data_IF_048934822544
#
_entry.id   IF_048934822544
#
_cell.length_a   1.000
_cell.length_b   1.000
_cell.length_c   1.000
_cell.angle_alpha   90.00
_cell.angle_beta   90.00
_cell.angle_gamma   90.00
#
_symmetry.space_group_name_H-M   'P 1'
#
loop_
_entity.id
_entity.type
_entity.pdbx_description
1 polymer ?
#
# COMPACT_ATOMS: atom_id res chain seq x y z
N UNK A 1 16.28 -5.97 -13.12
CA UNK A 1 16.13 -4.90 -12.23
C UNK A 1 16.61 -5.24 -10.70
N UNK A 2 18.24 -4.34 -10.40
CA UNK A 2 18.83 -4.58 -9.57
C UNK A 2 17.99 -4.59 -8.46
N UNK A 3 18.62 -5.33 -7.46
CA UNK A 3 18.29 -5.19 -5.76
C UNK A 3 19.10 -4.62 -5.12
N UNK A 4 18.37 -3.60 -4.13
CA UNK A 4 18.93 -3.14 -2.68
C UNK A 4 18.80 -4.05 -1.50
N UNK A 5 19.62 -4.61 -1.30
CA UNK A 5 19.37 -5.63 -0.26
C UNK A 5 19.78 -5.23 1.24
N UNK A 6 21.01 -4.95 1.20
CA UNK A 6 21.58 -4.02 2.27
C UNK A 6 20.90 -3.34 3.26
N UNK A 7 20.75 -3.76 4.24
CA UNK A 7 20.13 -2.51 5.46
C UNK A 7 19.90 -1.32 5.13
N UNK A 8 21.66 -0.55 5.23
CA UNK A 8 22.23 0.75 4.97
C UNK A 8 21.90 1.35 3.69
N UNK A 9 21.85 0.58 2.83
CA UNK A 9 21.78 0.97 1.27
C UNK A 9 20.24 0.90 0.97
N UNK A 10 19.15 0.08 1.75
CA UNK A 10 17.69 0.16 1.13
C UNK A 10 17.46 1.36 2.04
N UNK A 11 17.60 1.63 3.16
CA UNK A 11 16.79 3.03 3.77
C UNK A 11 17.68 4.09 3.58
N UNK A 12 18.81 4.12 2.91
CA UNK A 12 19.25 5.09 2.09
C UNK A 12 18.24 5.52 0.64
N UNK A 13 18.36 4.27 -0.07
CA UNK A 13 17.72 4.89 -0.91
C UNK A 13 15.97 5.21 -1.02
N UNK A 14 15.61 4.44 0.52
CA UNK A 14 14.11 5.25 0.81
C UNK A 14 13.58 6.14 1.34
N UNK A 15 14.69 6.93 1.70
CA UNK A 15 15.03 8.31 2.62
C UNK A 15 15.27 9.26 1.40
N UNK A 16 16.22 8.89 0.17
CA UNK A 16 16.65 10.20 -0.46
C UNK A 16 15.87 10.61 -1.38
N UNK A 17 15.53 11.87 -1.71
CA UNK A 17 14.94 12.46 -2.93
C UNK A 17 15.19 12.23 -4.37
N UNK A 18 16.61 11.55 -4.10
CA UNK A 18 16.90 11.29 -5.45
C UNK A 18 16.09 10.17 -6.21
N UNK A 19 15.45 9.22 -5.52
CA UNK A 19 14.55 8.44 -5.76
C UNK A 19 12.86 8.93 -5.59
N UNK A 20 12.29 8.48 -6.61
CA UNK A 20 10.55 8.44 -6.59
C UNK A 20 10.66 6.78 -6.93
N UNK A 21 8.90 6.82 -6.73
CA UNK A 21 8.02 6.08 -7.15
C UNK A 21 8.22 5.52 -8.48
N UNK A 22 8.55 4.53 -9.31
CA UNK A 22 8.15 4.87 -11.05
C UNK A 22 6.74 4.65 -10.93
N UNK A 23 5.97 5.63 -12.16
CA UNK A 23 4.60 6.14 -12.77
C UNK A 23 3.91 4.69 -12.97
N UNK A 24 2.68 4.25 -12.31
CA UNK A 24 2.21 3.13 -12.73
C UNK A 24 1.91 3.24 -14.33
N UNK A 25 2.87 2.56 -15.30
CA UNK A 25 2.32 2.77 -16.38
C UNK A 25 2.61 4.25 -17.53
N UNK A 26 2.85 3.46 -18.75
CA UNK A 26 2.83 4.76 -19.54
C UNK A 26 2.03 6.20 -19.93
N UNK A 27 2.55 7.26 -19.40
CA UNK A 27 1.72 8.67 -19.40
C UNK A 27 0.44 8.53 -21.09
N UNK A 28 -0.63 8.78 -20.06
CA UNK A 28 -2.05 8.48 -21.12
C UNK A 28 -3.07 9.78 -19.94
N UNK A 29 -3.91 9.79 -21.23
CA UNK A 29 -5.15 10.90 -20.28
C UNK A 29 -5.53 10.42 -18.77
N UNK A 30 -5.68 11.21 -18.31
CA UNK A 30 -6.53 10.83 -17.02
C UNK A 30 -7.81 10.25 -17.24
N UNK A 31 -8.03 9.02 -16.33
CA UNK A 31 -8.73 8.20 -16.03
C UNK A 31 -10.34 8.91 -15.42
N UNK A 32 -11.10 9.09 -15.53
CA UNK A 32 -12.22 9.46 -14.92
C UNK A 32 -12.86 8.49 -13.60
N UNK A 33 -12.50 6.80 -13.86
CA UNK A 33 -13.00 5.98 -13.04
C UNK A 33 -12.38 4.60 -13.53
N UNK A 34 -12.43 3.78 -12.45
CA UNK A 34 -11.59 2.54 -12.68
C UNK A 34 -10.81 2.14 -11.87
N UNK A 35 -9.91 1.58 -12.33
CA UNK A 35 -8.86 0.85 -11.55
C UNK A 35 -7.64 1.96 -11.98
N UNK A 36 -7.52 2.69 -12.86
CA UNK A 36 -6.91 3.74 -13.78
C UNK A 36 -6.82 5.12 -12.69
N UNK A 37 -8.24 5.65 -12.26
CA UNK A 37 -8.20 6.24 -11.96
C UNK A 37 -8.25 6.54 -10.31
N UNK A 38 -8.62 5.31 -9.72
CA UNK A 38 -7.94 4.80 -8.60
C UNK A 38 -6.35 5.29 -8.36
N UNK A 39 -5.50 4.67 -8.87
CA UNK A 39 -4.01 4.78 -8.80
C UNK A 39 -3.25 6.34 -9.39
N UNK A 40 -4.43 7.02 -10.11
CA UNK A 40 -4.00 8.44 -10.45
C UNK A 40 -4.62 9.42 -9.57
N UNK A 41 -5.36 8.85 -8.15
CA UNK A 41 -5.51 9.66 -7.29
C UNK A 41 -5.15 9.07 -5.78
N UNK A 42 -4.80 8.25 -5.47
CA UNK A 42 -3.70 8.14 -4.42
C UNK A 42 -2.49 8.30 -4.07
N UNK A 43 -1.55 8.32 -3.05
CA UNK A 43 -0.79 9.11 -2.96
C UNK A 43 0.69 8.72 -3.18
N UNK A 44 0.11 6.74 -3.05
CA UNK A 44 1.11 5.63 -3.44
C UNK A 44 1.65 5.53 -4.97
N UNK A 45 1.14 6.30 -5.88
CA UNK A 45 1.47 6.49 -7.41
C UNK A 45 1.82 7.66 -7.40
N UNK A 46 1.57 8.98 -6.97
CA UNK A 46 1.58 10.89 -7.29
C UNK A 46 2.92 10.98 -6.06
N UNK A 47 3.75 12.03 -6.74
CA UNK A 47 4.91 12.82 -6.07
C UNK A 47 4.24 13.92 -6.07
N UNK A 48 5.70 15.00 -4.97
CA UNK A 48 4.81 16.30 -4.80
C UNK A 48 3.71 16.70 -4.17
N UNK A 49 3.30 18.01 -4.49
CA UNK A 49 1.75 18.61 -3.16
C UNK A 49 1.21 17.58 -3.03
N UNK A 50 0.72 16.69 -4.69
CA UNK A 50 -0.27 15.64 -4.41
C UNK A 50 -0.14 14.55 -3.88
N UNK A 51 0.89 14.28 -3.87
CA UNK A 51 1.06 12.94 -2.82
C UNK A 51 1.28 13.19 -1.56
N UNK A 52 1.27 14.43 -1.01
CA UNK A 52 1.56 15.18 0.21
C UNK A 52 -0.07 15.11 0.99
N UNK A 53 -0.86 16.05 -0.39
CA UNK A 53 -2.49 15.90 0.14
C UNK A 53 -3.27 15.04 0.26
N UNK A 54 -2.99 13.76 -0.92
CA UNK A 54 -3.37 12.63 -1.13
C UNK A 54 -3.40 11.68 -0.08
N UNK A 55 -1.89 11.62 0.44
CA UNK A 55 -1.42 10.95 1.90
C UNK A 55 -1.74 11.51 3.33
N UNK A 56 -2.27 12.74 3.43
CA UNK A 56 -2.80 13.43 4.00
C UNK A 56 -4.37 12.84 4.27
N UNK A 57 -5.08 12.84 3.09
CA UNK A 57 -6.39 11.97 2.93
C UNK A 57 -6.12 10.64 3.96
N UNK A 58 -5.54 9.89 2.89
CA UNK A 58 -5.41 8.63 3.97
C UNK A 58 -5.02 8.55 5.72
N UNK A 59 -4.17 9.25 5.49
CA UNK A 59 -3.98 9.57 7.51
C UNK A 59 -4.95 10.11 7.99
N UNK A 60 -5.90 11.13 7.26
CA UNK A 60 -6.87 11.36 8.27
C UNK A 60 -7.74 9.95 7.97
N UNK A 61 -8.18 9.32 7.52
CA UNK A 61 -8.75 8.12 7.22
C UNK A 61 -8.19 7.22 8.21
N UNK A 62 -6.86 6.79 8.49
CA UNK A 62 -6.15 5.81 9.37
C UNK A 62 -6.82 6.54 10.76
N UNK A 63 -6.34 7.60 11.06
CA UNK A 63 -6.29 8.42 12.22
C UNK A 63 -7.69 8.30 12.81
N UNK A 64 -8.53 8.36 12.50
CA UNK A 64 -10.46 8.29 12.69
C UNK A 64 -10.78 6.52 13.20
N UNK A 65 -10.05 5.69 12.92
CA UNK A 65 -9.87 4.32 13.06
C UNK A 65 -9.72 3.76 14.52
N UNK A 66 -9.81 3.56 15.38
CA UNK A 66 -9.52 2.96 16.51
C UNK A 66 -8.75 1.75 16.39
N UNK A 67 -7.34 1.56 16.91
CA UNK A 67 -6.92 0.55 16.79
C UNK A 67 -7.58 -1.00 17.63
N UNK A 68 -8.28 -0.56 19.25
CA UNK A 68 -9.06 -1.42 19.74
C UNK A 68 -9.70 -2.11 19.09
N UNK A 69 -10.50 -1.45 18.16
CA UNK A 69 -11.73 -1.86 17.67
C UNK A 69 -11.13 -2.52 16.34
N UNK A 70 -10.14 -2.69 15.99
CA UNK A 70 -9.18 -3.40 14.92
C UNK A 70 -9.00 -4.84 16.01
N UNK A 71 -8.31 -4.82 16.91
CA UNK A 71 -7.83 -5.90 17.51
C UNK A 71 -8.97 -6.65 17.90
N UNK A 72 -10.06 -6.35 17.98
CA UNK A 72 -11.64 -7.01 18.93
C UNK A 72 -12.24 -7.75 17.56
N UNK A 73 -11.60 -7.54 16.37
CA UNK A 73 -12.12 -7.96 14.84
C UNK A 73 -12.64 -9.18 14.84
N UNK A 74 -12.12 -10.39 15.69
CA UNK A 74 -12.04 -12.03 15.80
C UNK A 74 -11.54 -12.29 14.31
N UNK A 75 -11.67 -13.58 14.00
CA UNK A 75 -11.45 -13.95 12.74
C UNK A 75 -11.90 -13.63 11.35
N UNK A 76 -12.40 -12.15 11.27
CA UNK A 76 -12.61 -11.71 10.03
C UNK A 76 -11.55 -11.32 8.89
N UNK A 77 -12.09 -11.12 8.02
CA UNK A 77 -10.97 -10.66 6.77
C UNK A 77 -10.58 -9.24 6.87
N UNK A 78 -9.34 -9.06 7.35
CA UNK A 78 -8.95 -7.87 7.30
C UNK A 78 -9.73 -6.28 6.69
N UNK A 79 -9.61 -6.63 5.44
CA UNK A 79 -10.78 -5.52 4.61
C UNK A 79 -11.87 -5.59 5.20
N UNK A 80 -12.66 -6.66 5.77
CA UNK A 80 -13.94 -6.61 6.17
C UNK A 80 -13.81 -5.82 7.62
N UNK A 81 -13.05 -6.11 8.71
CA UNK A 81 -13.05 -5.10 9.68
C UNK A 81 -12.85 -3.61 9.56
N UNK A 82 -11.40 -3.37 9.07
CA UNK A 82 -11.30 -2.00 7.95
C UNK A 82 -12.81 -1.19 7.76
N UNK A 83 -13.32 -2.09 6.87
CA UNK A 83 -14.60 -1.65 5.92
C UNK A 83 -15.63 -1.32 7.18
N UNK A 84 -15.87 -2.10 7.83
CA UNK A 84 -16.56 -2.06 9.20
C UNK A 84 -15.87 -0.39 9.69
N UNK A 85 -15.17 -0.25 10.37
CA UNK A 85 -14.47 0.91 11.03
C UNK A 85 -14.65 2.26 10.51
N UNK A 86 -14.59 2.42 8.83
CA UNK A 86 -15.35 2.91 7.92
C UNK A 86 -16.20 3.06 7.91
N UNK A 87 -17.33 2.60 8.68
CA UNK A 87 -18.89 2.88 8.74
C UNK A 87 -19.57 1.69 7.08
N UNK A 88 -18.89 0.89 6.63
CA UNK A 88 -19.29 0.14 5.38
C UNK A 88 -19.89 -0.92 5.75
N UNK A 89 -21.12 -1.77 5.34
CA UNK A 89 -22.12 -2.88 6.06
C UNK A 89 -21.95 -4.05 5.09
N UNK A 90 -21.60 -3.36 3.66
CA UNK A 90 -22.01 -4.19 2.54
C UNK A 90 -20.56 -4.86 2.81
N UNK A 91 -20.59 -6.64 2.20
CA UNK A 91 -19.89 -7.21 2.14
C UNK A 91 -18.44 -6.79 0.89
N UNK A 92 -17.33 -6.34 0.87
CA UNK A 92 -16.54 -5.45 -0.44
C UNK A 92 -15.18 -6.16 0.00
N UNK A 93 -15.08 -7.42 0.46
CA UNK A 93 -14.03 -8.36 0.34
C UNK A 93 -13.20 -8.74 -0.98
N UNK A 94 -14.55 -9.71 -1.72
CA UNK A 94 -14.24 -9.68 -2.97
C UNK A 94 -13.96 -8.42 -4.28
N UNK A 95 -14.54 -7.16 -4.18
CA UNK A 95 -14.50 -6.32 -4.97
C UNK A 95 -13.20 -5.62 -4.41
N UNK A 96 -12.48 -5.56 -3.40
CA UNK A 96 -11.49 -5.23 -2.69
C UNK A 96 -10.25 -5.93 -3.86
N UNK A 97 -10.45 -7.92 -3.33
CA UNK A 97 -9.86 -8.29 -4.24
C UNK A 97 -9.70 -8.50 -5.79
N UNK A 98 -10.35 -7.78 -6.43
CA UNK A 98 -10.77 -7.83 -7.93
C UNK A 98 -9.70 -6.38 -8.31
N UNK A 99 -10.40 -5.56 -7.42
CA UNK A 99 -9.16 -4.04 -7.52
C UNK A 99 -7.72 -4.52 -7.17
N UNK A 100 -7.46 -5.15 -6.41
CA UNK A 100 -6.19 -5.48 -5.58
C UNK A 100 -5.39 -6.02 -7.06
N UNK A 101 -5.55 -7.07 -7.32
CA UNK A 101 -5.18 -7.99 -8.39
C UNK A 101 -4.65 -6.73 -9.66
N UNK A 102 -5.12 -5.73 -9.82
CA UNK A 102 -4.62 -4.89 -11.07
C UNK A 102 -4.21 -3.94 -10.13
N UNK A 103 -4.09 -3.10 -8.96
CA UNK A 103 -3.21 -2.12 -8.34
C UNK A 103 -2.02 -2.21 -8.21
N UNK A 104 -1.23 -3.37 -7.78
CA UNK A 104 0.03 -3.08 -8.23
C UNK A 104 0.60 -4.67 -8.57
N UNK A 105 1.53 -4.62 -9.27
CA UNK A 105 2.19 -3.86 -10.02
C UNK A 105 1.72 -3.33 -11.53
N UNK A 106 0.31 -3.31 -11.79
CA UNK A 106 -0.98 -2.70 -12.73
C UNK A 106 -1.12 -3.91 -13.80
N UNK A 107 -0.73 -5.27 -13.50
CA UNK A 107 -0.61 -6.00 -15.05
C UNK A 107 -2.11 -7.06 -14.92
N UNK A 108 -3.02 -6.54 -14.02
CA UNK A 108 -4.03 -7.50 -13.63
C UNK A 108 -5.22 -7.37 -14.84
N UNK A 109 -6.19 -8.10 -14.25
CA UNK A 109 -7.55 -8.21 -15.49
C UNK A 109 -7.92 -6.66 -15.23
N UNK A 110 -7.89 -5.59 -16.09
CA UNK A 110 -8.57 -4.26 -15.46
C UNK A 110 -9.71 -3.86 -15.99
N UNK A 111 -10.43 -4.26 -16.76
CA UNK A 111 -12.14 -4.94 -17.08
C UNK A 111 -12.70 -5.25 -15.46
N UNK A 112 -12.17 -6.46 -14.80
CA UNK A 112 -12.11 -6.60 -13.82
C UNK A 112 -12.20 -5.77 -12.60
N UNK A 113 -10.82 -5.09 -12.42
CA UNK A 113 -10.18 -3.88 -11.78
C UNK A 113 -11.39 -2.81 -11.38
N UNK A 114 -11.42 -2.48 -12.69
CA UNK A 114 -12.52 -0.98 -13.29
C UNK A 114 -14.05 -1.61 -12.72
N UNK A 115 -14.73 -2.39 -13.02
CA UNK A 115 -16.17 -2.63 -12.22
C UNK A 115 -15.95 -2.76 -10.76
N UNK A 116 -14.69 -3.60 -10.19
CA UNK A 116 -14.65 -3.53 -8.72
C UNK A 116 -14.47 -2.56 -8.26
N UNK A 117 -13.73 -1.43 -8.71
CA UNK A 117 -13.14 -0.05 -8.25
C UNK A 117 -15.06 0.78 -8.35
N UNK A 118 -15.37 0.70 -9.60
CA UNK A 118 -16.72 1.41 -9.36
C UNK A 118 -17.93 0.94 -8.46
N UNK A 119 -18.25 -0.02 -8.21
CA UNK A 119 -18.81 -0.16 -7.08
C UNK A 119 -18.16 0.08 -5.70
N UNK A 120 -16.89 -0.03 -5.47
CA UNK A 120 -16.23 0.11 -4.36
C UNK A 120 -16.52 1.91 -4.61
N UNK A 121 -16.74 2.63 -5.08
CA UNK A 121 -17.09 4.00 -5.07
C UNK A 121 -18.15 4.27 -4.96
N UNK A 122 -19.30 3.61 -5.34
CA UNK A 122 -20.48 3.00 -5.21
C UNK A 122 -20.81 3.27 -3.49
N UNK A 123 -20.23 2.39 -3.00
CA UNK A 123 -20.13 2.18 -1.41
C UNK A 123 -19.92 3.43 -0.39
N UNK A 124 -18.60 3.85 -1.04
CA UNK A 124 -18.12 5.43 -0.69
C UNK A 124 -18.50 6.86 -1.11
N UNK A 125 -20.36 6.41 -1.41
CA UNK A 125 -20.77 7.30 -1.71
C UNK A 125 -21.18 7.88 -3.21
N UNK A 126 -20.75 6.97 -3.80
CA UNK A 126 -20.96 7.31 -5.32
C UNK A 126 -20.03 8.52 -6.22
N UNK A 127 -18.86 9.22 -5.27
CA UNK A 127 -18.33 10.09 -6.26
C UNK A 127 -17.00 9.51 -6.31
N UNK A 128 -16.30 9.98 -7.52
CA UNK A 128 -15.01 9.56 -7.90
C UNK A 128 -14.14 11.10 -7.41
N UNK A 129 -13.85 11.03 -6.43
CA UNK A 129 -13.11 12.22 -5.21
C UNK A 129 -12.02 11.75 -4.81
N UNK A 130 -10.94 12.39 -4.17
CA UNK A 130 -10.04 11.89 -3.45
C UNK A 130 -10.10 11.26 -2.20
N UNK A 131 -10.94 11.61 -1.75
CA UNK A 131 -11.88 10.80 -0.39
C UNK A 131 -12.06 9.53 -0.79
N UNK A 132 -13.03 9.07 -1.31
CA UNK A 132 -13.64 7.74 -1.81
C UNK A 132 -12.03 7.21 -2.25
N UNK A 133 -10.90 7.71 -3.45
CA UNK A 133 -9.64 7.14 -3.42
C UNK A 133 -9.13 6.88 -2.53
N UNK A 134 -9.29 7.70 -1.37
CA UNK A 134 -8.07 7.16 0.39
C UNK A 134 -8.79 6.11 0.52
N UNK A 135 -10.10 6.30 0.89
CA UNK A 135 -10.52 4.56 1.67
C UNK A 135 -10.33 3.29 1.20
N UNK A 136 -10.72 3.57 -0.53
CA UNK A 136 -10.63 2.39 -1.05
C UNK A 136 -8.78 1.58 -1.14
N UNK A 137 -8.26 3.14 -1.65
CA UNK A 137 -6.80 2.85 -1.51
C UNK A 137 -6.06 2.05 -0.37
N UNK A 138 -6.43 2.33 0.84
CA UNK A 138 -6.55 1.81 2.10
C UNK A 138 -7.06 0.40 2.05
N UNK A 139 -8.29 -0.15 1.98
CA UNK A 139 -8.99 -1.62 2.01
C UNK A 139 -7.76 -2.06 0.91
N UNK A 140 -7.67 -1.60 -0.40
CA UNK A 140 -6.38 -2.36 -1.48
C UNK A 140 -5.35 -2.56 -0.92
N UNK A 141 -4.52 -2.12 -0.67
CA UNK A 141 -3.20 -1.91 0.27
C UNK A 141 -3.14 -2.97 1.72
N UNK A 142 -4.50 -2.92 2.37
CA UNK A 142 -4.32 -3.86 3.63
C UNK A 142 -4.74 -4.80 2.80
N UNK A 143 -5.22 -5.43 2.00
CA UNK A 143 -5.77 -6.88 1.52
C UNK A 143 -4.88 -7.51 1.48
N UNK A 144 -3.68 -8.09 1.27
CA UNK A 144 -3.29 -8.74 0.32
C UNK A 144 -2.02 -8.94 1.70
N UNK A 145 -1.64 -7.83 2.10
CA UNK A 145 -0.54 -7.55 2.57
C UNK A 145 -1.36 -8.11 4.04
N UNK A 146 -1.97 -7.58 4.53
CA UNK A 146 -2.63 -7.50 6.13
C UNK A 146 -2.77 -9.74 5.63
N UNK A 147 -3.35 -10.01 5.47
CA UNK A 147 -4.13 -11.06 5.51
C UNK A 147 -2.82 -12.33 5.43
N UNK A 148 -2.33 -12.18 4.46
CA UNK A 148 -0.10 -12.62 4.51
C UNK A 148 0.53 -12.21 5.64
N UNK A 149 0.39 -11.09 6.65
CA UNK A 149 0.70 -10.80 8.19
C UNK A 149 -0.14 -11.60 8.99
N UNK A 150 -1.14 -11.88 8.97
CA UNK A 150 -2.06 -12.30 9.63
C UNK A 150 -1.67 -14.01 10.33
N UNK A 151 -1.41 -14.49 8.57
CA UNK A 151 -1.68 -15.93 8.12
C UNK A 151 0.00 -16.42 8.91
N UNK A 152 1.25 -16.02 8.39
CA UNK A 152 2.33 -16.11 8.77
C UNK A 152 2.56 -15.67 10.25
N UNK A 153 1.55 -14.92 10.93
CA UNK A 153 1.78 -14.37 12.43
C UNK A 153 1.12 -15.77 13.24
N UNK A 154 0.21 -16.35 12.51
CA UNK A 154 0.05 -17.73 13.33
C UNK A 154 0.96 -18.91 13.26
N UNK A 155 2.02 -18.90 12.92
CA UNK A 155 3.31 -19.76 13.25
C UNK A 155 4.32 -19.38 14.13
N UNK A 156 4.34 -17.94 14.17
CA UNK A 156 6.06 -16.74 14.16
C UNK A 156 5.63 -15.84 14.88
N UNK A 157 6.18 -15.27 15.70
CA UNK A 157 5.93 -13.98 16.36
C UNK A 157 6.22 -12.97 14.67
N UNK A 158 5.23 -11.70 15.04
CA UNK A 158 5.29 -10.55 14.47
C UNK A 158 6.22 -10.11 13.53
N UNK A 159 7.68 -10.10 14.74
CA UNK A 159 9.18 -9.28 14.45
C UNK A 159 9.43 -10.38 13.80
N UNK A 160 9.60 -11.75 14.12
CA UNK A 160 10.29 -12.94 12.96
C UNK A 160 9.57 -12.45 11.57
N UNK A 161 8.39 -12.65 11.35
CA UNK A 161 7.42 -11.77 9.88
C UNK A 161 8.06 -11.43 9.24
N UNK A 162 8.29 -10.26 9.94
CA UNK A 162 8.58 -9.13 9.13
C UNK A 162 10.31 -9.03 9.15
N UNK A 163 11.11 -9.77 10.33
CA UNK A 163 12.34 -9.69 9.73
C UNK A 163 12.88 -10.39 8.47
N UNK A 164 12.28 -11.54 8.37
CA UNK A 164 12.67 -12.50 7.67
C UNK A 164 11.87 -12.80 6.33
N UNK A 165 10.61 -12.82 6.16
CA UNK A 165 9.55 -13.15 5.51
C UNK A 165 8.07 -12.08 5.44
N UNK A 166 8.56 -10.58 5.24
CA UNK A 166 7.56 -9.81 5.08
C UNK A 166 6.48 -9.75 4.18
N UNK A 167 5.07 -9.52 4.34
CA UNK A 167 4.37 -9.64 3.23
C UNK A 167 4.31 -8.86 2.16
N UNK A 168 5.51 -8.20 2.31
CA UNK A 168 5.32 -6.82 0.89
C UNK A 168 7.36 -7.07 1.19
N UNK A 169 7.87 -8.13 0.07
CA UNK A 169 9.50 -8.21 0.13
C UNK A 169 10.03 -6.77 -0.18
N UNK A 170 10.06 -6.32 -1.22
CA UNK A 170 10.50 -5.22 -1.56
C UNK A 170 9.36 -3.99 -2.44
N UNK A 171 9.99 -3.00 -2.61
CA UNK A 171 9.55 -1.93 -3.29
C UNK A 171 10.13 -1.28 -4.17
N UNK A 172 9.49 -0.72 -5.45
CA UNK A 172 10.53 -0.11 -6.92
C UNK A 172 10.79 1.09 -6.42
N UNK A 173 11.83 1.49 -6.77
CA UNK A 173 12.42 3.35 -6.67
C UNK A 173 12.86 3.41 -8.23
N UNK A 174 12.86 4.58 -8.83
CA UNK A 174 13.28 5.17 -9.96
C UNK A 174 14.64 6.10 -9.24
N UNK A 175 15.64 6.18 -10.07
CA UNK A 175 16.79 6.94 -9.21
C UNK A 175 16.43 8.71 -10.60
N UNK A 176 16.22 9.57 -10.00
CA UNK A 176 16.14 10.83 -10.86
C UNK A 176 17.17 11.52 -11.56
N UNK A 177 18.30 11.17 -10.69
CA UNK A 177 19.84 11.57 -10.90
C UNK A 177 20.57 10.36 -10.70
N UNK A 178 21.99 10.52 -12.07
CA UNK A 178 22.71 9.57 -11.78
C UNK A 178 23.28 9.41 -10.18
N UNK A 179 23.53 8.14 -8.97
CA UNK A 179 23.57 8.56 -7.61
C UNK A 179 24.46 7.16 -7.08
N UNK A 180 25.13 7.59 -6.36
CA UNK A 180 25.59 5.62 -6.01
C UNK A 180 25.44 5.64 -4.12
N UNK A 181 24.69 4.51 -4.10
CA UNK A 181 24.43 3.42 -2.70
C UNK A 181 25.57 3.04 -2.60
N UNK A 182 25.92 3.32 -1.14
CA UNK A 182 26.91 1.90 -0.84
C UNK A 182 28.33 1.28 -2.09
N UNK A 183 28.54 2.29 -2.89
CA UNK A 183 29.72 1.81 -3.60
C UNK A 183 29.17 1.58 -5.33
N UNK A 184 27.03 1.24 -5.31
CA UNK A 184 26.59 0.86 -6.25
C UNK A 184 25.93 2.07 -7.26
N UNK A 185 26.56 2.38 -8.24
CA UNK A 185 25.99 3.65 -9.40
C UNK A 185 24.90 3.05 -9.85
N UNK A 186 24.40 3.67 -9.62
CA UNK A 186 22.67 3.52 -10.26
C UNK A 186 21.94 4.88 -11.02
N UNK A 187 22.31 4.32 -12.52
CA UNK A 187 21.72 5.87 -13.65
C UNK A 187 20.79 6.48 -13.55
N UNK A 188 20.55 7.68 -13.86
CA UNK A 188 19.23 8.16 -14.01
C UNK A 188 17.86 7.71 -14.98
N UNK A 189 16.93 7.65 -14.14
CA UNK A 189 16.01 6.87 -14.74
C UNK A 189 16.11 5.67 -14.86
N UNK A 190 16.98 4.54 -14.20
CA UNK A 190 17.07 3.71 -13.58
C UNK A 190 16.18 3.30 -12.44
N UNK A 191 15.51 1.62 -12.77
CA UNK A 191 14.55 1.56 -12.05
C UNK A 191 15.31 0.12 -10.91
N UNK A 192 15.22 0.47 -9.69
CA UNK A 192 15.88 -0.54 -8.69
C UNK A 192 14.93 -1.35 -8.17
N UNK A 193 15.01 -2.35 -7.16
CA UNK A 193 13.95 -2.89 -6.43
C UNK A 193 14.83 -2.85 -4.94
N UNK A 194 13.99 -1.95 -3.98
CA UNK A 194 14.61 -2.05 -2.43
C UNK A 194 13.99 -3.17 -1.77
N UNK A 195 14.61 -4.02 -0.96
CA UNK A 195 14.35 -5.01 -0.01
C UNK A 195 13.67 -4.04 1.05
N UNK A 196 12.12 -4.59 1.74
CA UNK A 196 11.59 -4.20 2.62
C UNK A 196 11.76 -5.59 3.86
N UNK A 197 12.55 -4.95 4.97
CA UNK A 197 12.62 -5.97 5.77
C UNK A 197 12.55 -5.47 7.49
N UNK A 198 12.61 -6.15 8.36
CA UNK A 198 12.47 -5.91 10.00
C UNK A 198 12.03 -4.47 10.31
N UNK A 199 13.33 -3.22 10.25
CA UNK A 199 12.42 -1.97 10.47
C UNK A 199 12.52 -1.04 9.19
N UNK A 200 12.83 -1.65 8.35
CA UNK A 200 12.00 -1.15 7.17
C UNK A 200 10.91 -2.26 6.42
N UNK A 201 10.21 -3.02 6.45
CA UNK A 201 9.27 -3.56 6.33
C UNK A 201 7.94 -2.98 6.32
N UNK A 202 8.07 -1.92 6.58
CA UNK A 202 6.72 -0.96 6.28
C UNK A 202 7.40 0.46 6.00
N UNK A 203 8.64 0.41 4.75
CA UNK A 203 9.21 1.80 4.08
C UNK A 203 9.99 2.33 5.12
N UNK A 204 10.11 3.21 4.87
CA UNK A 204 10.81 4.45 5.32
C UNK A 204 10.76 5.71 4.68
N UNK A 205 11.15 6.75 5.10
CA UNK A 205 11.20 8.22 4.37
C UNK A 205 9.77 8.76 4.18
N UNK A 206 9.61 9.52 3.70
CA UNK A 206 8.14 10.07 2.90
C UNK A 206 6.95 9.23 2.69
N UNK A 207 7.62 7.85 2.13
CA UNK A 207 6.78 7.01 1.67
C UNK A 207 6.40 5.60 3.02
N UNK A 208 6.91 5.80 4.18
CA UNK A 208 6.71 5.44 5.36
C UNK A 208 5.23 4.57 4.94
N UNK A 209 5.00 3.61 5.41
CA UNK A 209 3.54 3.01 5.19
C UNK A 209 2.66 3.94 6.53
N UNK A 210 1.53 4.15 6.08
CA UNK A 210 0.98 5.32 7.39
C UNK A 210 -0.24 4.18 8.03
N UNK A 211 -0.32 3.02 7.72
CA UNK A 211 -1.67 2.00 7.93
C UNK A 211 -0.02 0.88 9.09
N UNK A 212 0.95 0.97 9.73
CA UNK A 212 1.67 0.55 10.07
C UNK A 212 1.22 -0.17 11.85
N UNK A 213 0.51 0.82 12.28
CA UNK A 213 0.05 0.42 13.37
C UNK A 213 -1.64 -0.32 12.90
N UNK A 214 -2.25 0.16 12.16
CA UNK A 214 -3.85 -0.42 11.71
C UNK A 214 -3.31 -2.35 11.48
N UNK A 215 -2.23 -2.29 10.59
CA UNK A 215 -2.07 -4.04 10.07
C UNK A 215 -1.27 -4.59 11.45
N UNK A 216 -0.62 -3.82 12.44
CA UNK A 216 0.18 -4.82 13.40
C UNK A 216 -1.49 -5.16 14.18
N UNK A 217 -2.23 -3.89 14.82
CA UNK A 217 -3.57 -4.08 15.50
C UNK A 217 -4.53 -5.15 14.59
N UNK A 218 -4.81 -5.67 13.91
CA UNK A 218 -5.17 -6.56 13.28
C UNK A 218 -4.47 -7.84 13.37
N UNK A 219 -2.99 -8.13 13.35
CA UNK A 219 -2.23 -9.09 13.38
C UNK A 219 -2.30 -9.66 14.57
N UNK A 220 -2.39 -9.10 15.88
CA UNK A 220 -2.30 -9.10 17.09
C UNK A 220 -3.76 -9.77 18.01
N UNK A 221 -4.34 -10.22 16.74
CA UNK A 221 -5.59 -10.90 17.03
C UNK A 221 -5.44 -12.69 17.18
N UNK A 222 -4.35 -12.73 17.15
CA UNK A 222 -3.94 -14.74 16.85
C UNK A 222 -3.19 -14.38 18.28
N UNK A 223 -3.98 -14.17 19.60
CA UNK A 223 -3.46 -15.39 20.76
C UNK A 223 -4.76 -15.79 21.95
N UNK A 224 -5.91 -16.44 21.38
CA UNK A 224 -6.49 -17.13 22.52
C UNK A 224 -6.42 -18.62 22.27
#
# INVERSE_FOLDING_TARGET
MRLIDDPAAARAALTSPDFVVPAPGEPGKPARTGIRWLRANVGRFTDGEAHERRRAAQVAVLTAIPLDALRSGGSAHPVETLARAMGVTEPVVDLVRDAAQAYQPGTGDEPRADAAVDELVAVFGGVFDEAAAARIGILVQACDATATLIDRARHRSIDAVLRDDPPVAATKRQALVTTSINGMLIEAGEVVRVRLAGDLAFGAGARRCPGRAHALALSEQSST
#
